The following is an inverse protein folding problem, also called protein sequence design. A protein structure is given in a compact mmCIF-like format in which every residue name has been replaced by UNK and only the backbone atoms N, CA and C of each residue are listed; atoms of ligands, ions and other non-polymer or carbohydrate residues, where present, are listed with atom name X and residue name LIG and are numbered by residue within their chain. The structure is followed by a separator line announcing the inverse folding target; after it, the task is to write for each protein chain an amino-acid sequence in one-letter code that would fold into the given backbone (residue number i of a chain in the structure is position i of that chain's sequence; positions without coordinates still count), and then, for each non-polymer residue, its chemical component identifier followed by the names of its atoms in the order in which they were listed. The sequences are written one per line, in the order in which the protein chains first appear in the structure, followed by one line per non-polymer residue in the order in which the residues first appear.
data_IF_370789125232
#
_entry.id   IF_370789125232
#
_cell.length_a   1.000
_cell.length_b   1.000
_cell.length_c   1.000
_cell.angle_alpha   90.00
_cell.angle_beta   90.00
_cell.angle_gamma   90.00
#
_symmetry.space_group_name_H-M   'P 1'
#
loop_
_entity.id
_entity.type
_entity.pdbx_description
1 polymer ?
#
# COMPACT_ATOMS: atom_id res chain seq x y z
N UNK A 1 4.83 19.51 -19.57
CA UNK A 1 5.98 17.57 -18.96
C UNK A 1 5.72 17.76 -17.77
N UNK A 2 6.26 18.22 -16.84
CA UNK A 2 7.08 17.92 -15.70
C UNK A 2 6.06 18.21 -14.83
N UNK A 3 4.83 18.98 -14.51
CA UNK A 3 4.09 19.57 -13.78
C UNK A 3 3.12 17.90 -13.70
N UNK A 4 2.60 17.14 -15.39
CA UNK A 4 2.09 15.99 -14.50
C UNK A 4 2.85 14.81 -14.42
N UNK A 5 4.03 14.62 -14.61
CA UNK A 5 4.95 13.84 -13.44
C UNK A 5 5.03 13.88 -12.00
N UNK A 6 5.08 15.44 -11.82
CA UNK A 6 5.03 15.38 -10.25
C UNK A 6 3.50 15.34 -10.07
N UNK A 7 2.13 15.42 -10.87
CA UNK A 7 1.23 15.00 -10.18
C UNK A 7 1.31 13.50 -10.13
N UNK A 8 1.85 12.81 -11.22
CA UNK A 8 1.36 11.70 -10.93
C UNK A 8 2.32 11.00 -10.14
N UNK A 9 3.25 11.13 -9.30
CA UNK A 9 4.54 10.82 -8.48
C UNK A 9 3.52 11.01 -6.94
N UNK A 10 2.95 11.80 -7.09
CA UNK A 10 1.93 12.83 -5.95
C UNK A 10 1.27 11.68 -5.58
N UNK A 11 0.34 11.53 -6.95
CA UNK A 11 -1.03 10.46 -6.64
C UNK A 11 -0.65 9.20 -6.50
N UNK A 12 -0.01 8.71 -7.12
CA UNK A 12 0.86 7.29 -6.85
C UNK A 12 1.06 7.27 -5.25
N UNK A 13 2.00 7.98 -5.18
CA UNK A 13 2.49 7.94 -3.00
C UNK A 13 1.39 8.50 -1.97
N UNK A 14 0.24 9.18 -2.18
CA UNK A 14 -1.02 9.62 -1.96
C UNK A 14 -1.82 8.10 -1.96
N UNK A 15 -1.70 7.46 -3.02
CA UNK A 15 -3.28 6.76 -3.11
C UNK A 15 -2.32 5.32 -1.94
N UNK A 16 -0.83 5.07 -1.87
CA UNK A 16 -0.19 3.90 -1.02
C UNK A 16 -0.58 4.51 0.34
N UNK A 17 -1.12 5.41 0.87
CA UNK A 17 -1.15 5.75 2.27
C UNK A 17 -2.44 4.72 2.54
N UNK A 18 -3.77 4.69 1.81
CA UNK A 18 -4.52 4.22 1.91
C UNK A 18 -4.18 2.49 2.84
N UNK A 19 -3.05 1.89 2.53
CA UNK A 19 -2.61 0.63 2.77
C UNK A 19 -1.12 0.68 4.03
N UNK A 20 -0.66 1.76 3.53
CA UNK A 20 0.93 2.14 4.43
C UNK A 20 0.35 1.98 5.96
N UNK A 21 1.63 1.87 7.07
CA UNK A 21 1.44 2.02 8.38
C UNK A 21 2.09 3.29 8.02
N UNK A 22 0.96 4.56 7.76
CA UNK A 22 -0.41 4.59 8.83
C UNK A 22 -0.72 4.40 7.53
N UNK A 23 -2.37 4.31 7.77
CA UNK A 23 -3.86 4.02 6.61
C UNK A 23 -4.92 3.34 6.90
N UNK A 24 -6.15 3.43 6.51
CA UNK A 24 -7.46 4.10 7.18
C UNK A 24 -7.74 2.83 7.94
N UNK A 25 -7.30 1.55 7.72
CA UNK A 25 -7.64 0.68 8.14
C UNK A 25 -6.53 0.12 9.37
N UNK A 26 -5.39 0.94 9.73
CA UNK A 26 -4.44 0.06 10.62
C UNK A 26 -5.09 -0.15 11.90
N UNK A 27 -5.88 1.66 12.68
CA UNK A 27 -6.04 1.50 13.76
C UNK A 27 -7.42 0.56 13.99
N UNK A 28 -8.17 0.27 13.31
CA UNK A 28 -9.00 -0.42 13.23
C UNK A 28 -8.86 -2.01 13.40
N UNK A 29 -7.95 -1.95 12.10
CA UNK A 29 -7.47 -3.63 11.68
C UNK A 29 -6.93 -3.80 13.82
N UNK A 30 -6.24 -2.88 14.20
CA UNK A 30 -5.21 -3.19 15.54
C UNK A 30 -6.24 -3.41 16.66
N UNK A 31 -7.14 -2.81 16.60
CA UNK A 31 -8.17 -3.02 17.40
C UNK A 31 -9.33 -4.40 17.48
N UNK A 32 -9.53 -4.34 15.84
CA UNK A 32 -10.45 -5.85 15.89
C UNK A 32 -8.97 -7.14 16.26
N UNK A 33 -8.53 -6.84 15.29
CA UNK A 33 -7.24 -8.09 16.52
C UNK A 33 -7.59 -8.71 17.78
N UNK A 34 -7.27 -7.03 18.24
CA UNK A 34 -7.09 -7.18 19.97
C UNK A 34 -8.16 -7.55 20.80
N UNK A 35 -9.67 -6.96 20.25
CA UNK A 35 -10.70 -6.67 21.21
C UNK A 35 -11.73 -8.01 20.57
N UNK A 36 -11.21 -8.51 19.31
CA UNK A 36 -12.44 -9.35 19.16
C UNK A 36 -12.01 -10.49 18.81
N UNK A 37 -10.75 -10.86 18.69
CA UNK A 37 -9.59 -11.86 17.92
C UNK A 37 -8.96 -12.09 19.24
N UNK A 38 -8.78 -11.27 20.97
CA UNK A 38 -8.09 -11.57 21.72
C UNK A 38 -6.34 -11.63 21.63
N UNK A 39 -6.39 -11.24 20.77
CA UNK A 39 -4.83 -11.26 20.34
C UNK A 39 -3.55 -11.05 21.35
N UNK A 40 -2.50 -11.79 21.46
CA UNK A 40 -1.71 -11.27 22.67
C UNK A 40 -0.67 -10.49 21.93
N UNK A 41 0.26 -9.77 22.29
CA UNK A 41 0.88 -8.45 22.06
C UNK A 41 1.86 -8.97 21.15
N UNK A 42 2.60 -10.58 21.06
CA UNK A 42 3.39 -11.42 20.18
C UNK A 42 2.67 -11.85 19.16
N UNK A 43 1.53 -12.05 19.37
CA UNK A 43 0.60 -12.59 18.30
C UNK A 43 0.14 -11.58 16.85
N UNK A 44 -0.15 -10.90 18.03
CA UNK A 44 -0.77 -9.06 16.67
C UNK A 44 0.84 -8.62 15.93
N UNK A 45 1.81 -8.68 16.66
CA UNK A 45 3.41 -7.98 16.17
C UNK A 45 3.43 -9.35 15.03
N UNK A 46 3.47 -10.50 15.51
CA UNK A 46 3.74 -11.46 14.24
C UNK A 46 2.78 -11.14 13.18
N UNK A 47 1.33 -11.42 13.13
CA UNK A 47 0.29 -10.65 12.42
C UNK A 47 0.70 -9.33 11.33
N UNK A 48 1.37 -8.72 11.83
CA UNK A 48 1.46 -7.46 11.50
C UNK A 48 2.58 -7.27 10.62
N UNK A 49 3.65 -7.87 11.25
CA UNK A 49 5.28 -8.21 10.54
C UNK A 49 4.89 -9.47 9.32
N UNK A 50 4.17 -10.41 9.45
CA UNK A 50 3.75 -11.06 8.07
C UNK A 50 2.96 -10.56 7.24
N UNK A 51 2.07 -9.60 7.23
CA UNK A 51 0.93 -9.01 6.64
C UNK A 51 2.35 -7.93 6.10
N UNK A 52 2.96 -6.86 6.91
CA UNK A 52 4.30 -6.33 6.33
C UNK A 52 5.46 -7.05 5.32
N UNK A 53 5.69 -8.26 5.37
CA UNK A 53 6.57 -8.70 4.75
C UNK A 53 6.94 -8.74 3.31
N UNK A 54 6.11 -8.47 2.46
CA UNK A 54 6.41 -8.21 1.21
C UNK A 54 6.74 -7.03 0.99
N UNK A 55 6.98 -5.88 1.73
CA UNK A 55 7.86 -4.54 1.71
C UNK A 55 9.45 -5.14 1.64
N UNK A 56 10.08 -5.87 2.49
CA UNK A 56 11.62 -6.54 2.39
C UNK A 56 11.83 -7.35 1.33
N UNK A 57 10.82 -7.53 -0.09
CA UNK A 57 10.60 -8.32 -1.14
C UNK A 57 10.83 -7.29 -2.23
N UNK A 58 11.24 -6.46 -1.71
CA UNK A 58 11.81 -5.13 -2.73
C UNK A 58 12.20 -5.13 -3.75
N UNK A 59 13.64 -5.46 -3.29
CA UNK A 59 14.55 -6.08 -4.43
C UNK A 59 14.34 -6.80 -5.38
N UNK A 60 13.52 -8.12 -5.01
CA UNK A 60 13.16 -9.11 -5.84
C UNK A 60 12.09 -8.62 -6.64
N UNK A 61 10.54 -8.37 -6.04
CA UNK A 61 10.00 -7.32 -7.06
C UNK A 61 10.20 -6.36 -8.72
N UNK A 62 11.64 -5.37 -7.74
CA UNK A 62 12.48 -4.90 -8.87
C UNK A 62 12.75 -5.67 -9.61
N UNK A 63 13.56 -7.25 -9.66
CA UNK A 63 13.87 -7.69 -10.44
C UNK A 63 12.73 -8.10 -11.30
N UNK A 64 11.54 -9.05 -11.18
CA UNK A 64 10.44 -9.00 -11.84
C UNK A 64 10.81 -7.85 -12.56
N UNK A 65 10.13 -6.54 -12.20
CA UNK A 65 9.47 -5.54 -13.18
C UNK A 65 10.72 -5.23 -13.97
N UNK A 66 12.08 -5.81 -13.94
CA UNK A 66 13.22 -5.53 -14.95
C UNK A 66 13.39 -6.39 -15.94
N UNK A 67 13.01 -7.52 -15.49
CA UNK A 67 13.39 -8.67 -16.21
C UNK A 67 11.99 -9.33 -17.33
N UNK A 68 10.76 -8.94 -16.79
CA UNK A 68 9.72 -9.67 -17.28
C UNK A 68 8.49 -8.67 -18.06
N UNK A 69 7.93 -8.22 -19.01
CA UNK A 69 7.23 -7.42 -19.67
C UNK A 69 5.60 -8.11 -19.78
N UNK A 70 4.95 -6.84 -19.01
CA UNK A 70 3.52 -7.74 -18.63
C UNK A 70 2.36 -7.26 -20.09
N UNK A 71 1.57 -8.18 -20.37
CA UNK A 71 0.91 -7.63 -21.87
C UNK A 71 1.45 -6.80 -22.81
N UNK A 72 2.74 -6.99 -23.21
CA UNK A 72 3.77 -6.19 -23.73
C UNK A 72 4.27 -4.54 -23.13
N UNK A 73 3.62 -4.11 -21.97
CA UNK A 73 4.24 -3.04 -21.57
C UNK A 73 5.05 -3.52 -20.14
N UNK A 74 5.83 -2.67 -20.10
CA UNK A 74 6.79 -2.27 -18.92
C UNK A 74 6.46 -1.99 -17.61
N UNK A 75 5.64 -1.45 -17.52
CA UNK A 75 5.15 -0.69 -16.27
C UNK A 75 3.51 -0.61 -15.99
N UNK A 76 2.75 0.11 -16.95
CA UNK A 76 1.44 0.30 -17.19
C UNK A 76 0.60 -1.12 -16.49
N UNK A 77 1.03 -2.21 -17.46
CA UNK A 77 0.05 -3.99 -16.85
C UNK A 77 0.44 -3.78 -15.44
N UNK A 78 1.38 -3.52 -14.85
CA UNK A 78 2.06 -4.16 -13.44
C UNK A 78 1.03 -2.89 -12.35
N UNK A 79 1.03 -1.73 -13.06
CA UNK A 79 -0.14 -0.85 -12.07
C UNK A 79 -1.13 -1.39 -12.09
N UNK A 80 -1.77 -1.68 -13.52
CA UNK A 80 -3.43 -1.91 -13.23
C UNK A 80 -3.69 -3.16 -12.44
N UNK A 81 -2.86 -3.93 -12.90
CA UNK A 81 -3.20 -5.80 -12.23
C UNK A 81 -2.98 -5.31 -10.94
N UNK A 82 -1.73 -4.59 -10.12
CA UNK A 82 -1.73 -4.58 -8.55
C UNK A 82 -2.97 -3.63 -8.15
N UNK A 83 -3.22 -2.41 -8.92
CA UNK A 83 -4.13 -1.96 -8.06
C UNK A 83 -5.91 -2.71 -8.48
N UNK A 84 -5.98 -3.35 -9.43
CA UNK A 84 -7.29 -3.70 -9.47
C UNK A 84 -7.25 -5.13 -8.37
N UNK A 85 -6.03 -5.54 -8.34
CA UNK A 85 -6.16 -7.25 -7.43
C UNK A 85 -6.22 -5.97 -5.82
N UNK A 86 -5.68 -5.27 -5.49
CA UNK A 86 -5.41 -4.93 -4.37
C UNK A 86 -7.16 -4.74 -3.90
N UNK A 87 -8.23 -3.83 -5.24
CA UNK A 87 -9.36 -3.59 -4.71
C UNK A 87 -9.84 -4.49 -4.46
N UNK A 88 -9.73 -5.82 -5.27
CA UNK A 88 -11.00 -6.85 -5.35
C UNK A 88 -10.57 -7.33 -4.20
N UNK A 89 -9.23 -7.47 -3.40
CA UNK A 89 -9.48 -8.23 -2.05
C UNK A 89 -9.75 -7.02 -1.01
N UNK A 90 -9.96 -5.94 -1.37
CA UNK A 90 -10.40 -4.80 -0.54
C UNK A 90 -11.63 -5.23 -0.38
N UNK A 91 -12.54 -5.05 -1.67
CA UNK A 91 -14.00 -5.22 -1.55
C UNK A 91 -14.29 -6.89 -1.21
N UNK A 92 -13.68 -7.73 -1.16
CA UNK A 92 -14.13 -8.56 -0.67
C UNK A 92 -14.04 -9.57 0.80
N UNK A 93 -12.73 -8.64 1.74
CA UNK A 93 -12.90 -8.48 2.40
C UNK A 93 -13.81 -7.95 3.19
N UNK A 94 -14.17 -6.45 2.71
CA UNK A 94 -15.28 -5.76 3.25
C UNK A 94 -16.71 -6.31 3.65
N UNK A 95 -16.79 -7.36 3.02
CA UNK A 95 -18.24 -8.39 3.18
C UNK A 95 -18.31 -8.76 4.24
N UNK A 96 -17.45 -9.31 4.92
CA UNK A 96 -17.34 -10.39 6.04
C UNK A 96 -17.17 -9.29 7.59
N UNK A 97 -18.01 -9.47 7.97
CA UNK A 97 -18.25 -8.75 9.61
C UNK A 97 -16.99 -9.28 10.78
N UNK A 98 -16.88 -11.11 10.28
CA UNK A 98 -16.05 -11.95 11.06
C UNK A 98 -15.06 -12.60 10.39
N UNK A 99 -13.93 -12.51 10.61
CA UNK A 99 -12.66 -12.68 9.27
C UNK A 99 -12.12 -13.74 10.13
N UNK A 100 -12.04 -14.96 9.59
CA UNK A 100 -11.23 -16.06 9.74
C UNK A 100 -9.37 -15.51 9.84
N UNK A 101 -8.73 -15.71 10.71
CA UNK A 101 -6.90 -14.69 10.76
C UNK A 101 -6.49 -15.28 9.65
N UNK A 102 -6.53 -16.42 8.99
CA UNK A 102 -5.83 -16.46 7.74
C UNK A 102 -6.30 -15.98 6.65
N UNK A 103 -7.50 -15.99 6.41
CA UNK A 103 -8.08 -15.26 5.32
C UNK A 103 -7.86 -13.56 5.17
N UNK A 104 -8.28 -12.95 6.68
CA UNK A 104 -7.60 -11.58 7.10
C UNK A 104 -6.02 -11.33 6.51
N UNK A 105 -5.20 -12.02 6.85
CA UNK A 105 -3.87 -12.25 6.58
C UNK A 105 -3.21 -12.27 5.18
N UNK A 106 -4.06 -13.53 4.56
CA UNK A 106 -3.40 -13.56 3.12
C UNK A 106 -4.37 -11.99 2.45
N UNK A 107 -5.21 -12.04 2.35
CA UNK A 107 -5.55 -10.99 2.19
C UNK A 107 -5.04 -9.69 2.46
N UNK A 108 -4.39 -9.59 3.34
CA UNK A 108 -3.50 -8.25 3.91
C UNK A 108 -1.84 -8.60 2.83
N UNK A 109 -1.26 -9.77 2.80
CA UNK A 109 -0.21 -10.03 2.33
C UNK A 109 -0.56 -9.65 0.57
N UNK A 110 -1.56 -10.25 -0.20
CA UNK A 110 -1.59 -9.78 -1.43
C UNK A 110 -2.20 -8.71 -1.69
N UNK A 111 -2.63 -7.49 -0.61
CA UNK A 111 -2.81 -6.47 -0.82
C UNK A 111 -1.74 -5.34 -0.56
N UNK A 112 -0.33 -6.13 0.08
CA UNK A 112 0.92 -5.27 0.76
C UNK A 112 1.64 -5.98 -0.75
N UNK A 113 1.49 -6.81 -1.33
CA UNK A 113 2.50 -7.39 -2.37
C UNK A 113 2.13 -6.59 -3.65
N UNK A 114 0.76 -6.19 -4.18
CA UNK A 114 0.24 -5.09 -5.23
C UNK A 114 1.08 -3.89 -4.97
N UNK A 115 0.33 -3.15 -3.44
CA UNK A 115 1.59 -1.65 -3.21
C UNK A 115 2.92 -2.23 -3.06
N UNK A 116 3.49 -2.74 -2.41
CA UNK A 116 4.98 -3.11 -2.42
C UNK A 116 5.33 -3.20 -3.29
N UNK A 117 5.18 -3.42 -4.54
CA UNK A 117 5.57 -3.35 -6.02
C UNK A 117 5.20 -2.29 -6.46
N UNK A 118 3.82 -1.58 -6.88
CA UNK A 118 3.21 -0.59 -6.84
C UNK A 118 4.53 0.52 -6.79
N UNK A 119 4.95 0.23 -5.55
CA UNK A 119 6.12 1.41 -5.08
C UNK A 119 7.36 1.48 -5.73
N UNK A 120 8.19 0.18 -6.18
CA UNK A 120 9.23 -0.45 -6.80
C UNK A 120 9.02 0.07 -8.56
N UNK A 121 7.98 0.53 -8.67
CA UNK A 121 7.49 0.25 -9.93
C UNK A 121 7.51 2.06 -10.26
N UNK A 122 6.93 2.56 -8.97
CA UNK A 122 6.74 4.19 -9.31
C UNK A 122 8.06 5.02 -8.90
N UNK A 123 9.46 4.28 -7.94
CA UNK A 123 10.49 4.35 -7.83
C UNK A 123 11.20 4.50 -9.25
N UNK A 124 11.02 3.44 -9.97
CA UNK A 124 11.64 3.29 -11.17
C UNK A 124 11.25 4.10 -12.05
N UNK A 125 10.07 4.69 -12.26
CA UNK A 125 9.71 6.12 -13.44
C UNK A 125 10.11 6.70 -12.81
N UNK A 126 10.16 7.42 -11.39
CA UNK A 126 10.79 8.63 -10.46
C UNK A 126 12.36 8.99 -11.30
N UNK A 127 13.13 7.62 -11.19
CA UNK A 127 14.27 7.59 -11.51
C UNK A 127 14.68 7.70 -13.04
N UNK A 128 14.02 7.35 -13.65
CA UNK A 128 14.31 7.29 -15.11
C UNK A 128 13.57 8.47 -15.52
N UNK A 129 12.84 8.96 -15.21
CA UNK A 129 12.25 10.38 -15.76
C UNK A 129 12.84 11.63 -15.28
N UNK A 130 13.27 11.37 -13.61
CA UNK A 130 14.02 12.31 -13.02
C UNK A 130 15.33 12.71 -13.64
N UNK A 131 16.26 11.51 -13.45
CA UNK A 131 17.61 11.66 -14.28
C UNK A 131 17.63 11.75 -15.59
N UNK A 132 16.08 11.99 -16.74
CA UNK A 132 16.55 12.65 -18.28
C UNK A 132 16.65 14.08 -18.02
N UNK A 133 16.17 14.55 -16.89
CA UNK A 133 15.52 16.06 -16.65
C UNK A 133 16.37 16.47 -15.58
N UNK A 134 17.21 16.22 -14.50
CA UNK A 134 18.16 16.49 -14.28
C UNK A 134 16.80 17.11 -12.83
N UNK A 135 15.63 16.06 -12.40
CA UNK A 135 14.78 17.10 -11.48
C UNK A 135 14.75 15.80 -10.59
N UNK A 136 14.98 14.92 -10.12
CA UNK A 136 15.13 13.49 -8.87
C UNK A 136 14.37 14.00 -8.00
N UNK A 137 15.05 14.96 -6.98
CA UNK A 137 15.15 15.29 -5.78
C UNK A 137 13.89 15.97 -6.08
N UNK A 138 13.05 16.75 -7.17
CA UNK A 138 11.82 17.28 -7.06
C UNK A 138 10.73 15.82 -7.06
N UNK A 139 10.98 15.38 -7.97
CA UNK A 139 10.02 14.24 -8.08
C UNK A 139 9.98 13.40 -6.68
N UNK A 140 10.80 12.93 -5.95
CA UNK A 140 11.14 12.21 -4.73
C UNK A 140 10.44 13.23 -4.09
N UNK A 141 10.81 14.67 -3.69
CA UNK A 141 10.22 15.61 -2.90
C UNK A 141 9.02 15.39 -3.11
N UNK A 142 7.85 15.47 -4.12
CA UNK A 142 6.42 15.87 -4.37
C UNK A 142 5.80 14.18 -4.17
N UNK A 143 6.60 13.08 -4.20
CA UNK A 143 6.00 11.60 -3.20
C UNK A 143 6.07 11.50 -2.15
N UNK A 144 7.05 12.23 -1.47
CA UNK A 144 7.41 12.27 0.19
C UNK A 144 6.10 12.74 0.61
N UNK A 145 6.10 14.07 0.47
CA UNK A 145 5.39 15.40 0.93
C UNK A 145 3.84 14.20 0.63
N UNK A 146 3.53 14.11 -0.40
CA UNK A 146 2.18 13.62 -0.99
C UNK A 146 1.98 12.79 0.30
N UNK A 147 2.88 11.40 0.59
CA UNK A 147 2.49 10.47 1.77
C UNK A 147 2.45 10.96 2.48
N UNK A 148 3.20 11.96 3.26
CA UNK A 148 2.91 12.68 4.50
C UNK A 148 1.63 13.38 4.75
N UNK A 149 0.97 13.99 4.06
CA UNK A 149 0.01 14.57 3.90
C UNK A 149 -1.12 13.68 3.61
N UNK A 150 -0.61 12.39 3.00
CA UNK A 150 -2.30 11.94 2.80
C UNK A 150 -1.90 10.69 4.30
N UNK A 151 -0.85 10.57 4.68
CA UNK A 151 -0.58 10.03 6.35
C UNK A 151 -1.30 10.26 7.13
N UNK A 152 -0.62 11.47 7.63
CA UNK A 152 -2.12 12.61 8.21
C UNK A 152 -3.47 12.13 8.03
N UNK A 153 -3.89 12.68 7.15
CA UNK A 153 -4.98 12.42 6.68
C UNK A 153 -6.26 11.26 7.20
N UNK A 154 -5.29 10.29 6.48
CA UNK A 154 -5.50 8.57 6.82
C UNK A 154 -6.12 8.44 7.98
N UNK A 155 -4.54 8.44 9.06
CA UNK A 155 -4.61 8.23 10.23
C UNK A 155 -5.86 8.60 11.00
N UNK A 156 -5.92 10.41 10.79
CA UNK A 156 -7.14 10.62 11.63
C UNK A 156 -8.23 10.37 10.93
N UNK A 157 -8.82 9.80 9.22
CA UNK A 157 -10.12 9.48 9.14
C UNK A 157 -10.25 7.57 9.83
N UNK A 158 -9.07 7.29 9.46
CA UNK A 158 -8.86 5.87 10.60
C UNK A 158 -9.45 5.69 12.07
N UNK A 159 -8.73 6.79 12.34
CA UNK A 159 -9.24 7.23 14.11
C UNK A 159 -10.37 7.63 14.01
N UNK A 160 -11.31 8.31 13.29
CA UNK A 160 -12.78 8.66 13.06
C UNK A 160 -13.43 7.30 12.70
N UNK A 161 -13.17 6.31 11.54
CA UNK A 161 -13.83 5.24 11.64
C UNK A 161 -13.46 4.20 12.65
N UNK A 162 -12.76 3.95 13.40
CA UNK A 162 -12.35 3.54 14.62
C UNK A 162 -13.50 3.26 15.30
N UNK A 163 -13.76 4.96 15.70
CA UNK A 163 -14.27 4.98 16.58
C UNK A 163 -16.01 4.87 17.12
N UNK A 164 -16.09 5.20 15.21
CA UNK A 164 -17.82 5.13 14.85
C UNK A 164 -18.30 3.83 14.39
N UNK A 165 -17.18 3.01 14.07
CA UNK A 165 -17.13 1.57 12.80
C UNK A 165 -17.23 1.16 14.63
N UNK A 166 -19.07 0.33 15.06
CA UNK A 166 -19.15 -0.86 15.88
C UNK A 166 -18.21 -1.84 15.88
N UNK A 167 -17.03 -2.01 16.11
CA UNK A 167 -16.04 -3.38 16.07
C UNK A 167 -16.29 -4.18 17.31
N UNK A 168 -17.35 -3.86 17.86
CA UNK A 168 -18.05 -4.99 18.91
C UNK A 168 -19.13 -5.91 18.24
#
# INVERSE_FOLDING_TARGET
MMRKLIFLMAMFYFIQTYVSNPGIFSISLELYLKENLNFKAAELTAFLSLAAFPWFLKPVLGLIADSFTLFGYRLKSYFIVCYSVAAIVLFYLSKFLNYKNYILLIGLVVISVCISFSDVLTDKLMVVEGKLRGQVSVLQASQWAARGLGGALMYYLGGWVAQNANLS
#
